data_IF_633136622419
#
_entry.id   IF_633136622419
#
_cell.length_a   1.000
_cell.length_b   1.000
_cell.length_c   1.000
_cell.angle_alpha   90.00
_cell.angle_beta   90.00
_cell.angle_gamma   90.00
#
_symmetry.space_group_name_H-M   'P 1'
#
loop_
_entity.id
_entity.type
_entity.pdbx_description
1 polymer ?
#
# COMPACT_ATOMS: atom_id res chain seq x y z
N UNK A 1 -11.98 -2.13 26.99
CA UNK A 1 -10.85 -1.55 25.90
C UNK A 1 -9.57 -2.39 26.28
N UNK A 2 -9.37 -3.40 25.56
CA UNK A 2 -8.01 -4.32 25.95
C UNK A 2 -7.11 -3.86 24.90
N UNK A 3 -5.77 -2.95 25.61
CA UNK A 3 -5.05 -2.59 25.13
C UNK A 3 -4.30 -3.88 24.41
N UNK A 4 -3.75 -4.10 23.50
CA UNK A 4 -2.60 -4.69 22.61
C UNK A 4 -1.39 -4.42 22.55
N UNK A 5 -0.63 -5.10 23.81
CA UNK A 5 0.80 -4.56 23.35
C UNK A 5 1.65 -4.74 21.33
N UNK A 6 2.24 -3.70 21.44
CA UNK A 6 2.57 -3.19 19.85
C UNK A 6 3.38 -4.72 19.57
N UNK A 7 4.04 -5.47 20.40
CA UNK A 7 4.65 -6.58 20.28
C UNK A 7 3.58 -7.81 19.51
N UNK A 8 2.88 -7.95 20.53
CA UNK A 8 1.71 -8.53 19.84
C UNK A 8 0.97 -8.32 18.93
N UNK A 9 1.07 -7.64 18.06
CA UNK A 9 0.58 -6.55 16.83
C UNK A 9 1.87 -7.65 16.16
N UNK A 10 3.32 -7.16 16.29
CA UNK A 10 4.52 -7.80 15.58
C UNK A 10 4.32 -9.00 15.17
N UNK A 11 4.23 -10.06 16.43
CA UNK A 11 4.45 -11.73 16.56
C UNK A 11 3.43 -12.10 15.47
N UNK A 12 2.12 -11.60 15.87
CA UNK A 12 0.46 -11.56 14.75
C UNK A 12 0.79 -11.42 13.60
N UNK A 13 1.64 -10.48 13.11
CA UNK A 13 2.46 -9.91 11.52
C UNK A 13 2.84 -10.68 11.34
N UNK A 14 3.74 -11.19 11.58
CA UNK A 14 4.67 -12.36 11.67
C UNK A 14 4.56 -13.11 11.35
N UNK A 15 3.78 -14.09 11.61
CA UNK A 15 3.15 -15.39 11.54
C UNK A 15 1.86 -14.90 10.59
N UNK A 16 0.89 -13.82 10.24
CA UNK A 16 0.36 -13.88 8.40
C UNK A 16 1.77 -13.50 7.37
N UNK A 17 2.94 -13.48 8.06
CA UNK A 17 3.23 -12.80 6.45
C UNK A 17 4.28 -13.95 6.56
N UNK A 18 4.30 -15.10 6.95
CA UNK A 18 5.13 -16.33 6.65
C UNK A 18 4.29 -17.21 6.16
N UNK A 19 3.06 -16.97 6.07
CA UNK A 19 1.92 -17.99 5.36
C UNK A 19 2.29 -18.02 3.63
N UNK A 20 1.30 -16.75 3.64
CA UNK A 20 1.93 -15.82 1.78
C UNK A 20 2.90 -15.63 1.71
N UNK A 21 4.35 -15.56 2.57
CA UNK A 21 5.37 -15.77 1.35
C UNK A 21 6.04 -17.24 0.84
N UNK A 22 5.75 -17.92 1.40
CA UNK A 22 5.77 -19.19 1.10
C UNK A 22 5.07 -19.63 -0.18
N UNK A 23 4.30 -19.07 -0.98
CA UNK A 23 3.66 -19.03 -2.10
C UNK A 23 3.96 -17.88 -3.02
N UNK A 24 4.99 -17.31 -2.66
CA UNK A 24 5.72 -15.89 -3.30
C UNK A 24 6.51 -16.44 -4.32
N UNK A 25 6.07 -16.15 -5.75
CA UNK A 25 6.35 -16.55 -7.17
C UNK A 25 8.28 -16.08 -7.48
N UNK A 26 8.46 -15.30 -6.44
CA UNK A 26 9.92 -14.55 -6.20
C UNK A 26 11.20 -14.90 -5.40
N UNK A 27 10.14 -16.37 -4.57
CA UNK A 27 10.92 -17.18 -3.86
C UNK A 27 12.61 -17.76 -4.88
N UNK A 28 13.43 -17.62 -3.90
CA UNK A 28 14.87 -17.76 -4.57
C UNK A 28 15.11 -17.42 -5.72
N UNK A 29 14.86 -15.61 -6.02
CA UNK A 29 14.95 -15.40 -7.45
C UNK A 29 15.59 -13.74 -6.83
N UNK A 30 16.58 -13.88 -6.07
CA UNK A 30 16.98 -12.02 -4.86
C UNK A 30 17.30 -11.61 -5.95
N UNK A 31 18.33 -12.03 -7.12
CA UNK A 31 18.84 -10.94 -8.08
C UNK A 31 17.64 -10.58 -9.08
N UNK A 32 17.17 -11.08 -9.58
CA UNK A 32 15.90 -10.73 -10.15
C UNK A 32 14.81 -9.37 -9.58
N UNK A 33 14.62 -9.26 -7.93
CA UNK A 33 13.96 -9.07 -7.52
C UNK A 33 14.58 -7.63 -6.58
N UNK A 34 16.03 -8.11 -6.54
CA UNK A 34 16.62 -6.81 -6.29
C UNK A 34 17.71 -6.55 -7.32
N UNK A 35 17.73 -6.33 -8.57
CA UNK A 35 18.68 -5.37 -9.63
C UNK A 35 19.14 -4.83 -9.09
N UNK A 36 20.98 -4.83 -9.16
CA UNK A 36 22.07 -3.43 -8.56
C UNK A 36 21.57 -2.66 -8.85
N UNK A 37 21.14 -1.19 -8.50
CA UNK A 37 20.65 0.13 -8.88
C UNK A 37 21.06 0.61 -10.09
N UNK A 38 22.58 0.12 -10.30
CA UNK A 38 23.81 1.26 -11.58
C UNK A 38 23.29 0.38 -12.71
N UNK A 39 22.80 -1.05 -12.49
CA UNK A 39 22.26 -1.77 -13.57
C UNK A 39 20.83 -2.16 -13.79
N UNK A 40 20.09 -1.29 -13.30
CA UNK A 40 18.73 -1.45 -13.38
C UNK A 40 17.92 -0.88 -14.50
N UNK A 41 18.08 -1.52 -15.57
CA UNK A 41 17.99 -0.98 -16.90
C UNK A 41 16.00 -1.34 -16.89
N UNK A 42 15.09 -0.87 -18.12
CA UNK A 42 13.82 -1.19 -17.73
C UNK A 42 13.56 -2.74 -18.20
N UNK A 43 14.36 -3.43 -19.04
CA UNK A 43 14.27 -4.87 -19.11
C UNK A 43 14.47 -5.41 -17.90
N UNK A 44 15.35 -5.32 -17.15
CA UNK A 44 15.24 -6.01 -15.86
C UNK A 44 14.18 -5.36 -14.69
N UNK A 45 13.92 -4.15 -14.92
CA UNK A 45 12.44 -4.14 -13.93
C UNK A 45 11.65 -4.57 -14.56
N UNK A 46 11.24 -4.59 -15.68
CA UNK A 46 10.27 -5.23 -16.27
C UNK A 46 10.22 -7.06 -16.05
N UNK A 47 11.43 -7.40 -16.32
CA UNK A 47 11.10 -8.65 -15.92
C UNK A 47 10.93 -9.03 -14.17
N UNK A 48 11.22 -8.56 -13.47
CA UNK A 48 10.89 -8.50 -11.66
C UNK A 48 9.22 -8.04 -11.75
N UNK A 49 8.66 -7.05 -12.53
CA UNK A 49 7.20 -6.96 -12.81
C UNK A 49 6.44 -8.08 -12.83
N UNK A 50 7.01 -8.54 -14.68
CA UNK A 50 6.40 -9.65 -14.57
C UNK A 50 6.08 -10.91 -13.75
N UNK A 51 7.12 -11.15 -12.71
CA UNK A 51 7.03 -11.80 -11.52
C UNK A 51 6.46 -11.70 -10.75
N UNK A 52 5.86 -10.67 -10.41
CA UNK A 52 4.76 -10.15 -9.05
C UNK A 52 4.04 -10.39 -9.76
N UNK A 53 3.54 -9.59 -11.24
CA UNK A 53 2.41 -10.19 -11.94
C UNK A 53 1.57 -11.41 -12.35
N UNK A 54 2.53 -12.46 -12.09
CA UNK A 54 2.16 -13.40 -11.96
C UNK A 54 2.03 -14.34 -10.87
N UNK A 55 2.41 -13.49 -10.11
CA UNK A 55 2.62 -14.43 -8.56
C UNK A 55 0.67 -14.31 -7.95
N UNK A 56 0.48 -15.28 -7.44
CA UNK A 56 -0.75 -15.96 -6.62
C UNK A 56 -1.16 -14.80 -5.65
N UNK A 57 -0.07 -13.95 -4.52
CA UNK A 57 0.05 -13.76 -3.87
C UNK A 57 0.44 -12.08 -3.96
N UNK A 58 0.21 -12.01 -5.01
CA UNK A 58 0.85 -10.09 -5.28
C UNK A 58 -0.18 -8.72 -4.19
N UNK A 59 -1.79 -9.59 -4.21
CA UNK A 59 -2.66 -8.61 -3.01
C UNK A 59 -2.05 -8.32 -2.09
N UNK A 60 -1.52 -9.56 -1.15
CA UNK A 60 -1.09 -9.70 -0.01
C UNK A 60 0.29 -8.98 0.13
N UNK A 61 0.83 -9.66 -0.44
CA UNK A 61 2.30 -8.78 -0.58
C UNK A 61 1.97 -7.33 -0.79
N UNK A 62 1.33 -6.70 -1.83
CA UNK A 62 0.73 -5.29 -1.77
C UNK A 62 0.37 -4.63 -0.43
N UNK A 63 -0.46 -5.40 -0.12
CA UNK A 63 -1.52 -5.31 1.67
C UNK A 63 -0.36 -4.63 2.30
N UNK A 64 0.96 -5.68 2.60
CA UNK A 64 2.31 -6.27 3.76
C UNK A 64 2.83 -4.99 3.42
N UNK A 65 3.58 -4.53 2.16
CA UNK A 65 4.40 -3.76 1.72
C UNK A 65 4.04 -2.54 1.89
N UNK A 66 2.72 -2.01 1.61
CA UNK A 66 2.59 -0.74 1.99
C UNK A 66 2.24 -0.25 3.24
N UNK A 67 1.64 -1.38 4.18
CA UNK A 67 1.65 -0.91 5.48
C UNK A 67 3.10 -0.87 6.00
N UNK A 68 4.10 -0.77 5.82
CA UNK A 68 5.38 -1.11 6.27
C UNK A 68 5.98 0.21 6.19
N UNK A 69 6.20 0.72 7.69
CA UNK A 69 7.50 2.11 7.66
C UNK A 69 8.55 2.23 6.47
N UNK A 70 8.73 3.42 6.23
CA UNK A 70 10.05 3.18 5.35
C UNK A 70 11.20 3.18 5.96
N UNK A 71 11.75 2.82 6.76
CA UNK A 71 13.09 2.05 7.20
C UNK A 71 12.80 0.50 6.99
N UNK A 72 11.59 0.48 7.23
CA UNK A 72 11.52 -1.48 7.00
C UNK A 72 10.75 -1.53 5.40
N UNK A 73 11.20 -1.24 5.04
CA UNK A 73 10.80 -1.19 3.33
C UNK A 73 12.39 -2.19 2.88
N UNK A 74 11.36 -3.67 2.29
CA UNK A 74 12.52 -4.49 1.82
C UNK A 74 13.61 -4.24 0.71
N UNK A 75 13.53 -2.77 0.24
CA UNK A 75 14.45 -2.56 -1.09
C UNK A 75 13.63 -3.07 -2.39
N UNK A 76 14.47 -3.35 -3.46
CA UNK A 76 14.01 -3.57 -4.86
C UNK A 76 12.52 -3.20 -5.39
N UNK A 77 12.44 -4.35 -6.19
CA UNK A 77 11.13 -4.48 -6.79
C UNK A 77 10.24 -5.73 -5.73
N UNK A 78 9.24 -5.25 -5.54
CA UNK A 78 8.42 -5.97 -4.57
C UNK A 78 6.94 -5.25 -5.09
N UNK A 79 5.61 -6.30 -5.11
CA UNK A 79 3.91 -6.05 -4.80
C UNK A 79 4.12 -5.05 -6.33
N UNK A 80 4.60 -5.40 -7.33
CA UNK A 80 5.17 -4.76 -9.14
C UNK A 80 5.22 -3.17 -8.83
N UNK A 81 6.21 -2.79 -7.84
CA UNK A 81 6.52 -1.70 -7.42
C UNK A 81 8.26 -1.71 -7.34
N UNK A 82 8.81 -0.20 -7.49
CA UNK A 82 9.96 0.17 -7.04
C UNK A 82 9.86 0.22 -6.34
N UNK A 83 11.28 0.56 -5.42
CA UNK A 83 11.45 1.05 -4.46
C UNK A 83 10.67 2.77 -4.35
N UNK A 84 11.34 3.68 -5.10
CA UNK A 84 10.44 5.12 -5.47
C UNK A 84 9.52 4.66 -5.58
N UNK A 85 9.05 3.71 -5.93
CA UNK A 85 6.87 3.78 -6.19
C UNK A 85 6.27 3.76 -4.99
N UNK A 86 6.94 3.05 -4.02
CA UNK A 86 6.15 2.41 -3.08
C UNK A 86 6.18 4.07 -1.89
N UNK A 87 7.61 4.54 -2.28
CA UNK A 87 8.36 5.86 -1.56
C UNK A 87 7.45 6.87 -1.71
N UNK A 88 6.72 6.93 -3.38
CA UNK A 88 5.73 7.98 -3.89
C UNK A 88 4.44 7.82 -3.11
N UNK A 89 4.24 6.73 -3.08
CA UNK A 89 2.42 6.39 -2.71
C UNK A 89 2.43 6.75 -1.20
N UNK A 90 3.61 6.08 -0.64
CA UNK A 90 3.41 6.54 0.92
C UNK A 90 3.60 7.86 1.33
N UNK A 91 4.07 8.59 0.61
CA UNK A 91 4.41 10.24 0.98
C UNK A 91 3.07 10.86 0.66
N UNK A 92 2.16 10.37 -0.02
CA UNK A 92 0.91 10.64 -0.46
C UNK A 92 -0.63 10.51 0.35
N UNK A 93 0.08 9.36 1.47
CA UNK A 93 -0.92 8.77 2.26
C UNK A 93 -1.67 10.20 3.75
N UNK A 94 -2.58 9.84 3.69
CA UNK A 94 -3.23 10.68 4.09
C UNK A 94 -4.74 10.10 5.40
N UNK A 95 -4.52 10.62 6.39
CA UNK A 95 -5.71 9.86 7.28
C UNK A 95 -7.12 10.39 7.20
N UNK A 96 -7.47 10.22 6.91
CA UNK A 96 -9.49 10.54 6.53
C UNK A 96 -9.92 10.72 8.12
N UNK A 97 -9.96 11.92 7.90
CA UNK A 97 -11.25 12.79 8.97
C UNK A 97 -12.55 12.09 9.14
N UNK A 98 -13.39 11.62 8.35
CA UNK A 98 -14.20 10.91 8.76
C UNK A 98 -14.51 9.30 9.34
N UNK A 99 -13.24 8.34 8.91
CA UNK A 99 -12.98 7.11 9.36
C UNK A 99 -12.07 6.88 10.48
N UNK A 100 -11.12 7.54 9.72
CA UNK A 100 -10.00 7.83 11.01
C UNK A 100 -8.64 7.11 10.39
N UNK A 101 -9.08 6.26 9.23
CA UNK A 101 -7.69 5.15 8.51
C UNK A 101 -6.56 6.01 7.61
N UNK A 102 -5.75 5.62 8.16
CA UNK A 102 -4.40 6.11 6.98
C UNK A 102 -4.30 5.24 5.94
N UNK A 103 -4.95 6.06 4.95
CA UNK A 103 -5.10 5.55 3.52
C UNK A 103 -3.82 6.14 2.23
N UNK A 104 -3.64 5.50 1.22
CA UNK A 104 -2.91 6.14 0.31
C UNK A 104 -3.69 7.46 -0.27
N UNK A 105 -3.09 8.18 -0.99
CA UNK A 105 -3.72 9.48 -1.80
C UNK A 105 -4.61 9.58 -2.61
N UNK A 106 -4.80 8.17 -3.53
CA UNK A 106 -5.49 7.62 -4.63
C UNK A 106 -6.90 7.90 -3.80
N UNK A 107 -6.52 7.27 -2.67
CA UNK A 107 -8.23 7.07 -2.07
C UNK A 107 -8.66 8.10 -1.65
N UNK A 108 -8.27 9.40 -1.59
CA UNK A 108 -8.70 11.41 -1.75
C UNK A 108 -9.22 11.65 -3.12
N UNK A 109 -10.02 12.13 -3.11
CA UNK A 109 -10.76 12.93 -3.93
C UNK A 109 -9.85 14.57 -4.46
N UNK A 110 -9.02 14.93 -5.39
CA UNK A 110 -8.15 16.30 -5.77
C UNK A 110 -8.85 17.26 -5.24
N UNK A 111 -8.14 18.14 -4.62
CA UNK A 111 -9.34 19.44 -3.60
C UNK A 111 -7.87 20.18 -3.87
N UNK A 112 -7.81 21.08 -5.25
CA UNK A 112 -6.47 22.14 -5.22
C UNK A 112 -6.74 23.20 -4.11
N UNK A 113 -7.82 23.37 -3.13
CA UNK A 113 -7.94 24.35 -1.71
C UNK A 113 -7.17 23.98 -1.04
N UNK A 114 -7.00 22.64 -0.68
CA UNK A 114 -6.31 22.58 0.46
C UNK A 114 -4.83 22.37 0.25
N UNK A 115 -3.50 22.24 1.41
CA UNK A 115 -2.04 22.60 1.32
C UNK A 115 -1.72 20.85 0.82
N UNK A 116 -2.40 20.09 1.06
CA UNK A 116 -2.00 18.70 0.21
C UNK A 116 -2.38 18.22 -1.07
N UNK A 117 -3.47 19.26 -1.24
CA UNK A 117 -4.03 19.18 -2.68
C UNK A 117 -5.57 17.98 -2.50
N UNK A 118 -5.87 17.55 -1.56
CA UNK A 118 -6.60 16.38 -1.02
C UNK A 118 -7.47 17.01 -0.31
N UNK A 119 -9.16 16.09 -0.42
CA UNK A 119 -9.70 16.08 0.69
C UNK A 119 -9.60 15.56 1.40
N UNK A 120 -10.22 16.21 2.90
CA UNK A 120 -9.64 15.13 4.25
C UNK A 120 -10.62 14.15 4.57
N UNK A 121 -11.74 14.04 3.59
CA UNK A 121 -12.25 12.66 3.38
C UNK A 121 -12.37 11.61 2.56
N UNK A 122 -12.11 10.18 2.84
CA UNK A 122 -11.58 9.66 1.50
C UNK A 122 -12.95 9.09 0.48
N UNK A 123 -12.75 8.72 -0.32
CA UNK A 123 -13.78 8.68 -1.16
C UNK A 123 -14.64 7.88 -0.47
N UNK A 124 -14.97 6.56 -0.24
CA UNK A 124 -15.61 5.70 0.63
C UNK A 124 -16.68 6.73 1.95
N UNK A 125 -15.83 7.50 2.70
CA UNK A 125 -16.70 8.70 3.62
C UNK A 125 -17.52 9.55 2.60
N UNK A 126 -16.70 9.96 1.62
CA UNK A 126 -17.27 11.20 0.61
C UNK A 126 -18.42 10.55 0.21
N UNK A 127 -18.43 9.44 -0.35
CA UNK A 127 -19.97 8.72 -0.90
C UNK A 127 -20.55 9.16 0.35
N UNK A 128 -20.94 7.68 1.23
CA UNK A 128 -21.82 7.95 2.23
C UNK A 128 -22.20 9.41 2.76
N UNK A 129 -21.49 10.93 2.60
CA UNK A 129 -21.65 11.55 2.83
C UNK A 129 -22.74 12.48 1.85
N UNK A 130 -22.59 11.98 0.28
CA UNK A 130 -23.53 12.46 -0.47
C UNK A 130 -24.74 11.91 -0.71
N UNK A 131 -24.51 10.16 -0.33
CA UNK A 131 -25.58 9.59 -0.52
C UNK A 131 -26.93 9.99 1.01
N UNK A 132 -26.20 10.53 2.29
CA UNK A 132 -27.32 11.11 3.21
C UNK A 132 -27.63 12.56 3.03
N UNK A 133 -27.32 12.97 2.55
CA UNK A 133 -27.89 14.54 1.62
C UNK A 133 -28.64 14.00 0.69
N UNK A 134 -28.64 13.59 -0.21
CA UNK A 134 -29.87 12.98 -1.46
C UNK A 134 -30.84 12.34 -0.68
N UNK A 135 -30.84 11.38 0.22
CA UNK A 135 -31.86 11.38 1.25
C UNK A 135 -32.66 11.95 2.08
N UNK A 136 -32.05 13.00 2.50
CA UNK A 136 -32.40 14.25 3.32
C UNK A 136 -33.40 15.03 2.12
N UNK A 137 -32.78 15.09 1.24
CA UNK A 137 -34.07 16.25 -0.10
C UNK A 137 -35.30 15.79 -0.63
N UNK A 138 -35.70 14.56 -0.40
CA UNK A 138 -36.41 13.45 -0.64
C UNK A 138 -37.75 13.39 0.59
N UNK A 139 -37.31 13.93 1.33
CA UNK A 139 -38.16 14.41 2.48
C UNK A 139 -39.16 15.39 2.97
#
# INVERSE_FOLDING_TARGET
MTYIPAAVLAELGASVTAEWTRRAACGGRARVMDPPMRKLDAASRNRAIAVCLGCAVLDDCRTWVMTLPTKADPGGICAALTESQRAQRRKHAKTCTGCRLVLPGTEFHGNPREPDGLTPYCKACSQQIRKAARDQSTR
#
